data_IF_620671117590
#
_entry.id   IF_620671117590
#
_cell.length_a   1.000
_cell.length_b   1.000
_cell.length_c   1.000
_cell.angle_alpha   90.00
_cell.angle_beta   90.00
_cell.angle_gamma   90.00
#
_symmetry.space_group_name_H-M   'P 1'
#
loop_
_entity.id
_entity.type
_entity.pdbx_description
1 polymer ?
#
# COMPACT_ATOMS: atom_id res chain seq x y z
N UNK A 1 24.63 7.08 3.14
CA UNK A 1 23.15 6.37 3.68
C UNK A 1 21.87 7.69 3.33
N UNK A 2 22.15 8.68 2.57
CA UNK A 2 21.07 9.25 2.06
C UNK A 2 19.90 8.80 1.38
N UNK A 3 19.78 7.97 0.36
CA UNK A 3 18.95 7.87 -0.66
C UNK A 3 17.64 7.44 -0.25
N UNK A 4 17.53 6.86 1.43
CA UNK A 4 16.29 6.34 1.89
C UNK A 4 15.57 7.83 2.60
N UNK A 5 16.36 9.19 2.49
CA UNK A 5 15.29 10.56 3.46
C UNK A 5 14.68 11.24 2.37
N UNK A 6 15.17 11.24 0.69
CA UNK A 6 14.54 11.84 0.01
C UNK A 6 13.58 11.32 -0.93
N UNK A 7 13.69 9.95 -0.85
CA UNK A 7 12.03 9.23 -2.47
C UNK A 7 11.48 8.37 -1.28
N UNK A 8 9.93 8.68 -1.30
CA UNK A 8 8.87 7.86 -0.88
C UNK A 8 9.95 6.40 -0.71
N UNK A 9 8.92 5.55 -0.41
CA UNK A 9 9.59 4.11 0.08
C UNK A 9 9.52 3.40 -1.39
N UNK A 10 8.06 3.76 -1.83
CA UNK A 10 7.21 3.33 -3.05
C UNK A 10 6.33 4.44 -3.76
N UNK A 11 6.78 4.27 -4.90
CA UNK A 11 6.44 5.04 -6.05
C UNK A 11 5.06 4.06 -6.68
N UNK A 12 3.98 4.81 -6.62
CA UNK A 12 2.99 4.22 -7.38
C UNK A 12 2.59 5.17 -9.16
N UNK A 13 3.24 4.14 -10.10
CA UNK A 13 3.46 4.61 -11.41
C UNK A 13 2.05 5.18 -12.08
N UNK A 14 1.26 4.59 -12.00
CA UNK A 14 -0.44 4.86 -12.32
C UNK A 14 -1.50 5.53 -11.24
N UNK A 15 -1.89 6.99 -11.94
CA UNK A 15 -2.33 7.72 -11.06
C UNK A 15 -3.64 7.49 -10.69
N UNK A 16 -4.72 6.71 -11.69
CA UNK A 16 -5.58 6.00 -11.17
C UNK A 16 -5.58 4.34 -11.18
N UNK A 17 -5.28 4.07 -9.86
CA UNK A 17 -5.37 2.40 -9.98
C UNK A 17 -7.40 2.00 -9.65
N UNK A 18 -7.96 1.66 -10.61
CA UNK A 18 -8.98 1.03 -10.75
C UNK A 18 -9.21 -0.34 -11.05
N UNK A 19 -9.61 -1.14 -10.03
CA UNK A 19 -10.46 -2.64 -10.03
C UNK A 19 -11.67 -2.47 -11.06
N UNK A 20 -12.40 -3.73 -11.13
CA UNK A 20 -13.60 -4.00 -11.28
C UNK A 20 -14.40 -3.63 -10.11
N UNK A 21 -14.42 -3.80 -9.01
CA UNK A 21 -15.35 -3.45 -7.95
C UNK A 21 -14.88 -2.91 -6.76
N UNK A 22 -12.93 -2.55 -7.20
CA UNK A 22 -12.77 -1.70 -6.53
C UNK A 22 -11.92 -0.06 -6.98
N UNK A 23 -11.64 0.91 -6.11
CA UNK A 23 -10.92 1.80 -6.10
C UNK A 23 -9.86 1.83 -4.96
N UNK A 24 -8.50 2.43 -5.56
CA UNK A 24 -7.40 2.18 -4.37
C UNK A 24 -7.88 3.95 -4.25
N UNK A 25 -8.01 3.93 -2.96
CA UNK A 25 -8.03 5.51 -2.26
C UNK A 25 -6.91 6.53 -1.46
N UNK A 26 -6.17 5.10 -1.06
CA UNK A 26 -5.25 5.63 0.08
C UNK A 26 -3.59 4.54 -0.78
N UNK A 27 -2.65 5.06 -0.39
CA UNK A 27 -1.42 4.14 0.46
C UNK A 27 -0.70 5.04 0.83
N UNK A 28 0.13 3.92 1.60
CA UNK A 28 1.55 3.89 2.43
C UNK A 28 2.40 3.33 2.75
N UNK A 29 3.68 3.97 3.02
CA UNK A 29 5.10 3.03 2.81
C UNK A 29 5.67 3.61 4.29
N UNK A 30 6.00 2.15 4.82
CA UNK A 30 6.97 2.15 6.15
C UNK A 30 7.98 1.24 6.23
N UNK A 31 8.84 2.19 7.07
CA UNK A 31 10.12 0.86 7.34
C UNK A 31 9.66 0.61 9.16
N UNK A 32 9.63 -1.00 9.32
CA UNK A 32 9.18 -1.31 10.38
C UNK A 32 10.38 -2.29 10.84
N UNK A 33 10.59 -2.12 12.37
CA UNK A 33 11.30 -3.64 12.56
C UNK A 33 11.04 -4.64 13.42
N UNK A 34 10.72 -5.77 13.18
CA UNK A 34 9.97 -6.61 13.82
C UNK A 34 11.39 -7.44 14.26
N UNK A 35 10.31 -8.19 15.40
CA UNK A 35 10.97 -9.23 16.15
C UNK A 35 10.59 -10.51 15.51
N UNK A 36 11.46 -11.68 15.33
CA UNK A 36 10.67 -13.41 14.89
C UNK A 36 11.49 -13.99 15.70
N UNK A 37 11.42 -15.33 15.12
CA UNK A 37 12.14 -16.51 15.90
C UNK A 37 14.04 -16.65 15.99
N UNK A 38 14.32 -16.36 14.78
CA UNK A 38 15.71 -15.94 14.68
C UNK A 38 16.28 -14.49 14.78
N UNK A 39 15.69 -13.71 15.28
CA UNK A 39 16.29 -12.04 15.40
C UNK A 39 15.41 -11.51 15.25
N UNK A 40 15.68 -10.14 15.14
CA UNK A 40 15.29 -8.91 14.52
C UNK A 40 15.69 -8.54 13.19
N UNK A 41 14.75 -7.70 12.30
CA UNK A 41 14.52 -7.96 10.99
C UNK A 41 14.13 -6.18 10.77
N UNK A 42 14.41 -5.87 9.72
CA UNK A 42 13.90 -4.75 9.02
C UNK A 42 12.86 -5.38 7.95
N UNK A 43 11.91 -4.64 8.19
CA UNK A 43 10.69 -4.96 6.95
C UNK A 43 10.51 -3.37 6.21
N UNK A 44 10.06 -3.75 5.12
CA UNK A 44 9.16 -2.90 4.19
C UNK A 44 7.92 -2.98 3.90
N UNK A 45 6.98 -1.83 4.59
CA UNK A 45 5.56 -2.51 4.91
C UNK A 45 4.86 -1.39 4.14
N UNK A 46 4.35 -1.78 2.59
CA UNK A 46 3.26 -0.90 1.26
C UNK A 46 1.75 -1.75 1.98
N UNK A 47 0.82 -0.41 2.15
CA UNK A 47 -0.54 -0.77 2.78
C UNK A 47 -0.99 0.22 1.29
N UNK A 48 -2.09 -0.59 1.50
CA UNK A 48 -3.02 0.13 -0.06
C UNK A 48 -4.71 -0.10 0.55
N UNK A 49 -5.29 0.74 0.65
CA UNK A 49 -6.89 1.27 0.89
C UNK A 49 -7.56 0.90 -0.37
N UNK A 50 -8.21 0.02 -0.69
CA UNK A 50 -9.05 0.05 -1.49
C UNK A 50 -10.75 0.21 -1.08
N UNK A 51 -11.49 0.93 -1.93
CA UNK A 51 -12.88 1.38 -1.63
C UNK A 51 -13.60 0.55 -2.72
N UNK A 52 -14.45 -0.15 -2.30
CA UNK A 52 -15.61 -1.31 -2.81
C UNK A 52 -16.35 -0.24 -3.66
N UNK A 53 -17.06 -0.52 -4.64
CA UNK A 53 -17.76 -0.13 -5.57
C UNK A 53 -19.64 -1.01 -5.23
N UNK A 54 -20.24 -0.41 -5.30
CA UNK A 54 -21.91 -0.91 -4.92
C UNK A 54 -22.58 -1.00 -6.11
N UNK A 55 -22.16 -0.60 -7.41
CA UNK A 55 -23.03 0.17 -8.43
C UNK A 55 -23.60 -1.14 -8.89
N UNK A 56 -22.78 -2.54 -9.17
CA UNK A 56 -23.47 -4.33 -9.16
C UNK A 56 -24.48 -4.10 -8.43
N UNK A 57 -24.14 -4.12 -6.70
CA UNK A 57 -24.74 -4.69 -6.31
C UNK A 57 -25.88 -4.28 -5.46
N UNK A 58 -26.24 -3.26 -5.77
CA UNK A 58 -27.59 -2.28 -5.77
C UNK A 58 -28.90 -2.81 -6.94
N UNK A 59 -28.25 -3.08 -8.36
CA UNK A 59 -28.99 -2.79 -9.17
C UNK A 59 -29.62 -4.85 -10.01
N UNK A 60 -28.99 -5.52 -8.57
CA UNK A 60 -29.14 -7.20 -8.68
C UNK A 60 -30.36 -7.04 -8.09
#
# INVERSE_FOLDING_TARGET
MEWTETAPPITILKENITLPDYVLVDYTASSVRRLYPPGMWNELVATFTFQRLYGFYILQ
#
